data_IF_243622946533
#
_entry.id   IF_243622946533
#
_cell.length_a   1.000
_cell.length_b   1.000
_cell.length_c   1.000
_cell.angle_alpha   90.00
_cell.angle_beta   90.00
_cell.angle_gamma   90.00
#
_symmetry.space_group_name_H-M   'P 1'
#
loop_
_entity.id
_entity.type
_entity.pdbx_description
1 polymer ?
#
# COMPACT_ATOMS: atom_id res chain seq x y z
N UNK A 1 -17.30 50.35 48.24
CA UNK A 1 -16.68 49.49 48.36
C UNK A 1 -17.27 48.04 47.73
N UNK A 2 -16.77 47.86 46.31
CA UNK A 2 -15.66 47.19 46.14
C UNK A 2 -15.40 45.88 46.71
N UNK A 3 -15.74 44.89 45.89
CA UNK A 3 -14.76 43.74 45.53
C UNK A 3 -14.74 42.93 44.48
N UNK A 4 -13.97 42.43 43.35
CA UNK A 4 -14.13 42.38 41.94
C UNK A 4 -13.75 40.99 42.29
N UNK A 5 -13.92 40.06 42.02
CA UNK A 5 -13.42 38.82 41.28
C UNK A 5 -13.85 38.25 40.19
N UNK A 6 -12.79 38.94 39.27
CA UNK A 6 -12.08 38.29 37.64
C UNK A 6 -12.06 36.98 38.01
N UNK A 7 -12.99 36.11 37.17
CA UNK A 7 -12.19 34.94 37.14
C UNK A 7 -11.93 34.40 35.68
N UNK A 8 -10.82 34.89 35.31
CA UNK A 8 -10.06 34.86 34.21
C UNK A 8 -8.98 33.73 34.44
N UNK A 9 -8.93 32.56 33.57
CA UNK A 9 -8.16 32.09 32.81
C UNK A 9 -7.66 30.72 33.16
N UNK A 10 -8.42 29.45 32.79
CA UNK A 10 -8.04 28.13 32.56
C UNK A 10 -8.65 28.01 30.90
N UNK A 11 -8.23 27.91 30.02
CA UNK A 11 -8.33 27.61 28.74
C UNK A 11 -7.07 27.46 27.95
N UNK A 12 -6.03 26.56 28.15
CA UNK A 12 -5.09 26.33 26.96
C UNK A 12 -4.17 24.98 27.24
N UNK A 13 -4.42 24.25 26.44
CA UNK A 13 -3.33 23.45 25.93
C UNK A 13 -3.70 22.10 26.02
N UNK A 14 -5.07 21.28 25.19
CA UNK A 14 -5.39 20.45 24.85
C UNK A 14 -4.72 20.42 22.87
N UNK A 15 -2.96 20.37 23.67
CA UNK A 15 -2.25 20.03 22.56
C UNK A 15 -3.02 18.89 21.34
N UNK A 16 -3.72 18.89 20.50
CA UNK A 16 -3.63 17.57 19.33
C UNK A 16 -2.45 17.50 19.58
N UNK A 17 -2.04 15.90 19.59
CA UNK A 17 -1.41 14.72 19.73
C UNK A 17 -1.98 14.39 18.31
N UNK A 18 -2.11 15.28 16.94
CA UNK A 18 -2.05 14.18 15.70
C UNK A 18 -1.48 13.23 16.17
N UNK A 19 -1.40 11.85 15.78
CA UNK A 19 -0.59 11.23 15.27
C UNK A 19 -0.18 11.86 13.85
N UNK A 20 1.15 11.34 14.07
CA UNK A 20 2.01 11.73 12.81
C UNK A 20 1.71 10.25 11.99
N UNK A 21 0.70 10.89 11.32
CA UNK A 21 0.47 9.43 10.50
C UNK A 21 1.39 9.55 9.63
N UNK A 22 2.08 7.88 9.61
CA UNK A 22 3.36 8.01 9.16
C UNK A 22 3.01 7.67 7.61
N UNK A 23 4.07 8.35 7.07
CA UNK A 23 3.79 9.02 5.55
C UNK A 23 4.50 7.25 4.70
N UNK A 24 3.29 6.98 3.85
CA UNK A 24 3.60 5.39 3.46
C UNK A 24 4.22 5.66 2.24
N UNK A 25 5.20 4.80 1.85
CA UNK A 25 5.92 4.77 0.73
C UNK A 25 5.52 3.39 0.21
N UNK A 26 4.53 4.04 -1.04
CA UNK A 26 4.15 3.03 -2.42
C UNK A 26 5.80 3.47 -3.31
N UNK A 27 6.47 2.69 -3.39
CA UNK A 27 7.81 3.10 -4.23
C UNK A 27 7.32 1.64 -5.34
N UNK A 28 6.99 2.65 -6.75
CA UNK A 28 7.27 1.69 -7.68
C UNK A 28 7.73 1.88 -8.86
N UNK A 29 8.50 0.75 -9.66
CA UNK A 29 9.39 1.28 -10.82
C UNK A 29 8.02 1.36 -11.37
N UNK A 30 8.18 2.45 -12.67
CA UNK A 30 7.19 3.20 -13.36
C UNK A 30 8.33 3.75 -14.70
N UNK A 31 7.29 3.16 -16.10
CA UNK A 31 8.17 3.69 -17.45
C UNK A 31 7.21 4.61 -17.76
N UNK A 32 7.14 5.80 -17.65
CA UNK A 32 6.65 7.14 -18.00
C UNK A 32 6.95 7.55 -19.19
N UNK A 33 5.34 7.33 -20.32
CA UNK A 33 5.63 7.52 -21.47
C UNK A 33 5.03 9.27 -21.80
N UNK A 34 4.46 9.74 -21.16
CA UNK A 34 3.56 10.95 -21.47
C UNK A 34 3.62 12.08 -20.30
N UNK A 35 4.01 13.29 -20.50
CA UNK A 35 3.54 13.86 -19.60
C UNK A 35 2.07 14.94 -20.41
N UNK A 36 1.60 15.15 -19.59
CA UNK A 36 0.28 16.49 -20.40
C UNK A 36 1.38 17.53 -20.55
N UNK A 37 0.59 18.30 -21.94
CA UNK A 37 1.27 19.43 -22.37
C UNK A 37 1.15 20.56 -21.38
N UNK A 38 0.09 20.54 -20.53
CA UNK A 38 -0.38 21.69 -19.52
C UNK A 38 -0.70 20.95 -18.25
N UNK A 39 -0.46 21.66 -17.12
CA UNK A 39 -0.87 21.43 -15.70
C UNK A 39 -2.52 21.08 -15.87
N UNK A 40 -3.04 20.06 -14.67
CA UNK A 40 -4.16 20.07 -14.44
C UNK A 40 -5.08 20.96 -13.44
N UNK A 41 -6.46 21.23 -13.45
CA UNK A 41 -6.78 22.23 -12.88
C UNK A 41 -6.07 22.90 -11.65
N UNK A 42 -5.81 21.69 -10.85
CA UNK A 42 -5.12 21.93 -9.70
C UNK A 42 -3.47 22.62 -9.79
N UNK A 43 -2.74 22.66 -11.26
CA UNK A 43 -1.94 22.95 -11.02
C UNK A 43 -0.50 21.66 -11.12
N UNK A 44 -1.16 20.37 -11.20
CA UNK A 44 0.27 19.27 -11.51
C UNK A 44 0.09 18.88 -12.60
N UNK A 45 1.41 18.32 -12.68
CA UNK A 45 1.44 17.71 -14.11
C UNK A 45 1.32 16.34 -13.93
N UNK A 46 0.44 16.37 -14.72
CA UNK A 46 -0.21 14.45 -14.97
C UNK A 46 0.81 13.83 -16.08
N UNK A 47 1.61 12.43 -15.38
CA UNK A 47 2.57 12.05 -15.89
C UNK A 47 1.42 10.64 -16.53
N UNK A 48 1.73 10.15 -17.81
CA UNK A 48 1.05 8.77 -17.94
C UNK A 48 2.24 7.87 -17.67
N UNK A 49 1.69 6.74 -17.66
CA UNK A 49 2.37 5.62 -16.87
C UNK A 49 2.76 3.97 -18.29
N UNK A 50 3.14 3.56 -18.41
CA UNK A 50 3.13 2.16 -19.17
C UNK A 50 2.34 1.15 -18.45
N UNK A 51 2.57 1.06 -17.50
CA UNK A 51 2.18 0.31 -16.28
C UNK A 51 1.14 0.51 -15.62
N UNK A 52 0.23 -0.57 -14.94
CA UNK A 52 -1.05 -0.13 -13.80
C UNK A 52 -0.21 0.28 -12.96
N UNK A 53 -0.38 1.72 -12.27
CA UNK A 53 0.29 1.82 -10.97
C UNK A 53 -0.33 1.31 -9.35
N UNK A 54 0.18 1.31 -9.13
CA UNK A 54 0.23 0.49 -7.42
C UNK A 54 -1.20 0.49 -7.03
N UNK A 55 -1.84 2.00 -7.35
CA UNK A 55 -2.86 2.53 -6.72
C UNK A 55 -4.12 2.19 -7.79
N UNK A 56 -3.65 1.30 -9.17
CA UNK A 56 -4.60 1.19 -10.28
C UNK A 56 -4.37 2.51 -11.24
N UNK A 57 -5.02 2.11 -12.04
CA UNK A 57 -5.01 3.26 -13.28
C UNK A 57 -3.53 3.12 -14.27
N UNK A 58 -2.94 3.92 -14.98
CA UNK A 58 -2.21 4.40 -15.75
C UNK A 58 -1.24 6.46 -15.75
N UNK A 59 -2.17 6.61 -14.50
CA UNK A 59 -1.82 7.86 -14.18
C UNK A 59 -1.18 8.34 -12.91
N UNK A 60 -0.17 9.17 -12.51
CA UNK A 60 0.33 9.52 -11.66
C UNK A 60 0.22 11.31 -11.77
N UNK A 61 0.07 12.26 -10.80
CA UNK A 61 0.36 13.57 -10.82
C UNK A 61 1.67 13.71 -10.06
N UNK A 62 2.12 15.21 -10.33
CA UNK A 62 3.33 15.56 -9.82
C UNK A 62 3.01 17.11 -9.62
N UNK A 63 3.68 17.53 -8.60
CA UNK A 63 3.01 19.09 -8.28
C UNK A 63 4.26 19.73 -7.39
N UNK A 64 4.34 20.98 -7.68
CA UNK A 64 5.72 22.02 -6.69
C UNK A 64 5.15 22.44 -5.69
N UNK A 65 5.89 21.79 -4.63
CA UNK A 65 5.94 22.02 -3.16
C UNK A 65 5.67 20.50 -2.35
N UNK A 66 4.75 19.71 -3.34
CA UNK A 66 4.18 18.35 -3.19
C UNK A 66 6.04 17.00 -3.20
N UNK A 67 6.51 17.84 -4.64
CA UNK A 67 7.86 16.65 -4.43
C UNK A 67 8.93 16.81 -3.11
N UNK A 68 9.51 16.06 -2.85
CA UNK A 68 10.41 16.06 -1.96
C UNK A 68 11.93 15.40 -2.37
N UNK A 69 12.01 15.81 -3.90
CA UNK A 69 13.32 15.04 -4.91
C UNK A 69 14.47 16.66 -4.03
N UNK A 70 15.55 16.02 -4.04
CA UNK A 70 16.71 16.54 -4.02
C UNK A 70 16.51 17.67 -4.99
N UNK A 71 16.40 17.06 -6.49
CA UNK A 71 16.40 18.51 -7.31
C UNK A 71 14.56 19.46 -7.02
N UNK A 72 15.50 20.81 -7.79
CA UNK A 72 13.88 21.66 -7.60
C UNK A 72 13.08 20.85 -9.01
N UNK A 73 11.92 21.51 -8.97
CA UNK A 73 10.89 20.94 -9.59
C UNK A 73 11.02 21.29 -11.51
N UNK A 74 11.50 22.55 -11.37
CA UNK A 74 12.12 23.26 -13.06
C UNK A 74 13.09 22.23 -13.26
N UNK A 75 14.22 21.65 -12.26
CA UNK A 75 15.38 21.20 -12.99
C UNK A 75 14.86 19.27 -13.23
N UNK A 76 13.58 19.08 -12.49
CA UNK A 76 13.55 17.70 -12.81
C UNK A 76 12.88 17.02 -14.18
N UNK A 77 11.72 18.41 -13.99
CA UNK A 77 11.13 18.12 -15.71
C UNK A 77 11.70 17.66 -16.45
N UNK A 78 13.04 18.47 -16.79
CA UNK A 78 13.62 18.06 -18.07
C UNK A 78 14.45 16.91 -18.61
N UNK A 79 14.52 16.31 -17.32
CA UNK A 79 15.17 14.77 -16.56
C UNK A 79 14.23 13.67 -16.85
N UNK A 80 12.80 14.30 -16.36
CA UNK A 80 11.70 13.14 -16.67
C UNK A 80 11.83 12.95 -18.03
N UNK A 81 11.43 14.22 -18.85
CA UNK A 81 11.19 14.63 -20.44
C UNK A 81 11.93 13.45 -21.40
N UNK A 82 13.92 13.45 -21.12
CA UNK A 82 14.81 12.61 -21.47
C UNK A 82 14.46 11.38 -21.28
N UNK A 83 14.24 11.10 -20.06
CA UNK A 83 13.68 9.64 -19.67
C UNK A 83 12.64 8.80 -20.76
N UNK A 84 11.41 10.03 -20.96
CA UNK A 84 10.68 8.99 -21.34
C UNK A 84 10.77 8.95 -23.23
N UNK A 85 11.61 9.73 -23.37
CA UNK A 85 12.36 9.73 -24.72
C UNK A 85 12.92 8.52 -25.28
N UNK A 86 13.50 8.14 -23.82
CA UNK A 86 14.21 6.61 -24.27
C UNK A 86 14.19 5.81 -23.16
N UNK A 87 12.64 5.90 -22.51
CA UNK A 87 11.97 4.68 -22.17
C UNK A 87 12.71 3.86 -21.11
N UNK A 88 13.87 4.76 -20.47
CA UNK A 88 14.37 4.75 -19.25
C UNK A 88 13.57 4.36 -17.78
N UNK A 89 13.41 3.22 -17.36
CA UNK A 89 12.18 3.43 -16.13
C UNK A 89 13.21 4.36 -15.07
N UNK A 90 11.66 4.37 -14.29
CA UNK A 90 12.20 5.38 -12.88
C UNK A 90 11.47 5.05 -11.64
N UNK A 91 12.01 5.29 -10.36
CA UNK A 91 11.38 4.73 -9.26
C UNK A 91 10.19 6.05 -9.11
N UNK A 92 9.52 5.72 -8.85
CA UNK A 92 8.07 6.75 -8.43
C UNK A 92 7.94 6.47 -6.66
N UNK A 93 7.48 7.27 -6.06
CA UNK A 93 6.67 7.24 -4.71
C UNK A 93 6.32 7.70 -4.35
N UNK A 94 5.33 7.08 -4.42
CA UNK A 94 4.21 7.97 -4.03
C UNK A 94 3.45 8.60 -2.48
N UNK A 95 2.66 9.11 -2.25
CA UNK A 95 2.10 9.72 -1.00
C UNK A 95 1.20 8.67 -0.44
N UNK A 96 0.30 7.65 -1.53
CA UNK A 96 -0.65 7.28 -0.94
C UNK A 96 -1.71 6.65 -2.03
N UNK A 97 -2.60 6.21 -2.33
CA UNK A 97 -3.74 5.78 -2.66
C UNK A 97 -4.97 6.57 -2.27
N UNK A 98 -5.34 7.47 -3.38
CA UNK A 98 -6.60 8.44 -3.03
C UNK A 98 -7.89 7.10 -3.14
N UNK A 99 -7.83 6.70 -2.28
CA UNK A 99 -9.16 5.65 -1.92
C UNK A 99 -10.38 6.80 -2.18
N UNK A 100 -11.69 5.90 -2.77
CA UNK A 100 -12.51 6.73 -2.88
C UNK A 100 -13.32 7.84 -3.25
N UNK A 101 -12.16 8.07 -3.98
CA UNK A 101 -11.90 9.40 -5.19
C UNK A 101 -12.32 8.98 -6.73
N UNK A 102 -13.03 9.43 -7.35
CA UNK A 102 -13.31 8.91 -8.75
C UNK A 102 -12.15 10.43 -9.68
N UNK A 103 -12.38 9.48 -10.84
CA UNK A 103 -11.97 10.88 -12.27
C UNK A 103 -10.40 11.12 -11.95
N UNK A 104 -9.96 12.67 -11.87
CA UNK A 104 -9.19 13.34 -11.70
C UNK A 104 -8.53 13.11 -10.16
N UNK A 105 -9.51 12.69 -9.22
CA UNK A 105 -9.49 13.24 -7.62
C UNK A 105 -8.37 11.58 -7.51
N UNK A 106 -8.48 10.87 -8.28
CA UNK A 106 -8.40 8.73 -8.20
C UNK A 106 -6.46 9.04 -8.72
N UNK A 107 -6.56 10.16 -9.20
CA UNK A 107 -5.08 9.88 -9.87
C UNK A 107 -3.60 10.67 -8.48
N UNK A 108 -3.04 9.11 -8.19
CA UNK A 108 -2.12 9.25 -7.15
C UNK A 108 -1.26 10.55 -7.31
N UNK A 109 -0.53 11.27 -6.31
CA UNK A 109 0.62 12.29 -6.10
C UNK A 109 1.86 11.49 -6.19
N UNK A 110 3.02 11.52 -7.14
CA UNK A 110 4.23 11.61 -6.29
C UNK A 110 4.79 12.06 -5.22
N UNK A 111 4.92 11.76 -4.75
CA UNK A 111 6.44 12.67 -3.39
C UNK A 111 7.61 12.84 -4.14
N UNK A 112 8.11 11.41 -4.40
CA UNK A 112 9.49 11.38 -5.30
C UNK A 112 9.78 10.89 -6.72
N UNK A 113 10.09 11.09 -7.69
CA UNK A 113 10.22 10.68 -8.96
C UNK A 113 11.84 10.76 -9.28
N UNK A 114 12.76 9.62 -8.96
CA UNK A 114 14.15 9.23 -9.19
C UNK A 114 14.57 8.29 -10.16
N UNK A 115 16.08 8.33 -10.80
CA UNK A 115 16.35 6.86 -11.65
C UNK A 115 16.32 5.96 -11.44
N UNK A 116 15.72 4.79 -11.87
CA UNK A 116 15.60 3.47 -11.93
C UNK A 116 17.29 2.94 -11.82
N UNK A 117 17.66 2.36 -10.46
CA UNK A 117 19.32 2.07 -10.53
C UNK A 117 18.94 0.24 -10.42
N UNK A 118 20.15 -0.38 -10.86
CA UNK A 118 19.98 -2.25 -10.94
C UNK A 118 20.00 -2.66 -9.21
N UNK A 119 19.85 -1.92 -8.37
CA UNK A 119 19.13 -2.53 -7.00
C UNK A 119 17.72 -2.25 -6.80
N UNK A 120 17.35 -0.71 -7.01
CA UNK A 120 16.37 -0.04 -6.98
C UNK A 120 14.48 -1.02 -7.68
N UNK A 121 15.28 -1.56 -8.83
CA UNK A 121 14.48 -1.93 -10.02
C UNK A 121 14.68 -3.41 -10.51
N UNK A 122 15.07 -4.44 -9.72
CA UNK A 122 15.52 -5.41 -10.20
C UNK A 122 14.22 -6.41 -10.62
N UNK A 123 13.34 -6.13 -9.77
CA UNK A 123 12.26 -7.31 -10.74
C UNK A 123 10.96 -6.31 -11.38
N UNK A 124 11.02 -5.35 -11.36
CA UNK A 124 9.46 -4.55 -11.57
C UNK A 124 8.85 -4.17 -11.11
N UNK A 125 8.67 -4.76 -9.65
CA UNK A 125 7.50 -5.05 -8.87
C UNK A 125 7.09 -3.14 -8.40
N UNK A 126 5.88 -3.21 -7.86
CA UNK A 126 5.90 -2.14 -6.79
C UNK A 126 5.50 -2.50 -4.99
N UNK A 127 6.20 -1.83 -4.63
CA UNK A 127 6.49 -2.33 -2.86
C UNK A 127 5.87 -1.33 -1.91
N UNK A 128 4.83 -1.74 -1.08
CA UNK A 128 4.05 -0.53 -0.31
C UNK A 128 5.09 -0.92 0.98
N UNK A 129 5.95 -0.27 1.61
CA UNK A 129 6.65 -0.40 2.99
C UNK A 129 6.02 -0.27 4.34
N UNK A 130 5.93 -1.32 4.96
CA UNK A 130 5.11 -1.18 6.52
C UNK A 130 6.15 -1.43 7.46
N UNK A 131 6.09 -0.32 8.43
CA UNK A 131 6.32 -0.68 10.37
C UNK A 131 5.78 -2.47 10.83
N UNK A 132 6.22 -2.27 11.69
CA UNK A 132 6.19 -3.61 13.16
C UNK A 132 4.83 -3.77 13.36
N UNK A 133 3.69 -2.87 13.05
CA UNK A 133 2.24 -2.92 13.20
C UNK A 133 1.66 -3.02 11.58
N UNK A 134 2.36 -3.15 10.89
CA UNK A 134 1.91 -3.64 9.17
C UNK A 134 1.36 -1.92 9.07
N UNK A 135 1.41 -0.94 9.44
CA UNK A 135 1.19 0.07 8.88
C UNK A 135 2.39 0.50 8.23
N UNK A 136 1.48 1.57 6.93
CA UNK A 136 2.50 2.50 6.13
C UNK A 136 3.90 3.27 6.32
N UNK A 137 4.79 2.77 5.98
CA UNK A 137 6.14 3.50 6.44
C UNK A 137 7.11 3.60 5.37
N UNK A 138 7.82 5.05 5.70
CA UNK A 138 8.93 5.25 4.87
C UNK A 138 10.08 4.04 4.70
N UNK A 139 10.42 3.75 3.52
CA UNK A 139 11.77 2.24 3.15
C UNK A 139 12.28 2.39 4.11
N UNK A 140 13.07 3.29 4.47
CA UNK A 140 14.36 3.28 5.31
C UNK A 140 14.00 3.26 6.35
N UNK A 141 13.23 3.13 7.47
CA UNK A 141 12.30 2.49 8.38
C UNK A 141 11.69 1.03 8.39
N UNK A 142 11.50 0.66 7.50
CA UNK A 142 10.19 -0.02 6.90
C UNK A 142 10.89 -1.99 7.38
N UNK A 143 10.80 -2.54 8.53
CA UNK A 143 11.14 -4.22 8.55
C UNK A 143 10.38 -4.52 7.52
N UNK A 144 9.43 -4.01 6.82
CA UNK A 144 8.48 -4.98 5.93
C UNK A 144 8.09 -4.45 4.80
N UNK A 145 7.32 -4.94 3.47
CA UNK A 145 7.50 -4.88 2.59
C UNK A 145 6.14 -5.74 1.80
N UNK A 146 5.01 -5.28 1.10
CA UNK A 146 4.21 -6.23 0.40
C UNK A 146 4.23 -5.43 -0.89
N UNK A 147 4.15 -6.56 -2.11
CA UNK A 147 4.10 -6.52 -3.73
C UNK A 147 3.10 -6.01 -3.79
N UNK A 148 2.59 -5.27 -4.98
CA UNK A 148 1.99 -4.90 -5.17
C UNK A 148 1.95 -4.50 -6.89
N UNK A 149 0.95 -4.66 -7.91
CA UNK A 149 -0.64 -4.86 -7.10
C UNK A 149 -1.49 -6.19 -6.10
N UNK A 150 -2.10 -6.16 -5.27
CA UNK A 150 -2.02 -6.94 -5.08
C UNK A 150 -2.89 -8.26 -5.95
N UNK A 151 -2.49 -9.16 -6.02
CA UNK A 151 -3.44 -10.51 -6.80
C UNK A 151 -4.44 -10.83 -6.43
N UNK A 152 -5.59 -11.33 -6.97
CA UNK A 152 -7.20 -12.08 -6.82
C UNK A 152 -6.56 -12.91 -5.89
N UNK A 153 -7.62 -13.14 -4.96
CA UNK A 153 -7.13 -14.35 -4.07
C UNK A 153 -8.42 -15.49 -4.29
N UNK A 154 -8.50 -16.51 -3.59
CA UNK A 154 -9.52 -17.70 -4.30
C UNK A 154 -11.17 -17.07 -3.47
N UNK A 155 -11.23 -16.56 -2.44
CA UNK A 155 -12.60 -15.97 -1.93
C UNK A 155 -12.91 -14.64 -3.08
N UNK A 156 -14.26 -14.83 -3.61
CA UNK A 156 -14.37 -13.90 -4.57
C UNK A 156 -14.80 -12.66 -3.84
N UNK A 157 -14.10 -11.04 -4.83
CA UNK A 157 -14.21 -9.84 -3.77
C UNK A 157 -13.06 -10.11 -2.93
N UNK A 158 -11.96 -10.74 -3.02
CA UNK A 158 -10.63 -10.36 -1.61
C UNK A 158 -9.48 -10.78 -2.47
N UNK A 159 -8.30 -9.71 -2.35
CA UNK A 159 -7.06 -10.05 -2.68
C UNK A 159 -6.08 -10.63 -1.72
N UNK A 160 -5.00 -11.42 -1.81
CA UNK A 160 -4.36 -11.81 -1.70
C UNK A 160 -3.38 -11.53 -1.02
N UNK A 161 -2.44 -11.32 0.50
CA UNK A 161 -1.80 -11.07 0.97
C UNK A 161 -0.78 -11.67 1.56
N UNK A 162 0.84 -11.49 0.83
CA UNK A 162 1.70 -11.85 1.41
C UNK A 162 2.78 -10.54 1.96
N UNK A 163 3.38 -10.46 3.29
CA UNK A 163 4.37 -9.43 3.81
C UNK A 163 5.36 -10.13 4.16
N UNK A 164 6.49 -9.40 3.54
CA UNK A 164 7.82 -9.99 3.31
C UNK A 164 8.70 -9.28 4.14
N UNK A 165 9.80 -9.94 4.96
CA UNK A 165 10.85 -9.34 5.50
C UNK A 165 11.67 -8.25 4.18
N UNK A 166 12.33 -7.52 4.86
CA UNK A 166 12.66 -6.55 3.91
C UNK A 166 14.73 -7.06 3.49
N UNK A 167 15.23 -7.73 4.87
CA UNK A 167 16.43 -8.12 4.88
C UNK A 167 16.18 -9.29 4.71
N UNK A 168 15.56 -10.20 4.38
CA UNK A 168 15.54 -11.40 4.75
C UNK A 168 13.94 -11.90 2.99
N UNK A 169 14.03 -11.40 2.07
CA UNK A 169 13.57 -11.31 1.10
C UNK A 169 12.68 -12.22 0.31
N UNK A 170 12.76 -13.42 1.47
CA UNK A 170 12.05 -14.70 1.06
C UNK A 170 11.24 -15.45 2.38
N UNK A 171 11.72 -14.41 3.59
CA UNK A 171 11.07 -14.80 4.89
C UNK A 171 9.74 -14.19 4.44
N UNK A 172 8.17 -14.67 4.32
CA UNK A 172 7.31 -14.07 4.60
C UNK A 172 7.04 -14.01 6.32
N UNK A 173 6.02 -13.03 6.37
CA UNK A 173 6.00 -12.33 7.87
C UNK A 173 3.94 -12.54 8.02
N UNK A 174 3.78 -12.52 7.67
CA UNK A 174 2.28 -12.40 7.62
C UNK A 174 1.63 -13.14 5.63
N UNK A 175 0.91 -14.16 5.52
CA UNK A 175 0.37 -14.36 4.87
C UNK A 175 -1.22 -14.42 5.05
N UNK A 176 -2.28 -14.29 4.51
CA UNK A 176 -3.37 -14.02 4.46
C UNK A 176 -4.93 -13.40 3.00
N UNK A 177 -5.81 -12.99 3.02
CA UNK A 177 -6.45 -12.19 2.41
C UNK A 177 -7.45 -11.06 2.79
N UNK A 178 -7.22 -10.46 1.87
CA UNK A 178 -8.09 -8.71 2.49
C UNK A 178 -9.58 -8.66 1.41
N UNK A 179 -10.59 -7.66 1.97
CA UNK A 179 -11.86 -7.50 1.58
C UNK A 179 -11.31 -6.30 0.58
N UNK A 180 -10.16 -5.75 0.39
CA UNK A 180 -9.97 -4.67 -0.53
C UNK A 180 -8.64 -4.64 -1.49
N UNK A 181 -8.91 -3.85 -2.58
CA UNK A 181 -7.73 -4.16 -3.56
C UNK A 181 -6.48 -3.47 -2.99
N UNK A 182 -6.74 -2.30 -2.33
CA UNK A 182 -5.92 -1.41 -1.46
C UNK A 182 -5.62 -2.36 0.07
N UNK A 183 -4.48 -2.48 0.99
CA UNK A 183 -4.10 -3.42 1.73
C UNK A 183 -4.15 -2.33 2.76
N UNK A 184 -3.96 -0.79 2.75
CA UNK A 184 -4.15 -0.12 3.42
C UNK A 184 -5.63 0.08 4.09
N UNK A 185 -6.58 0.23 2.91
CA UNK A 185 -7.91 0.36 3.46
C UNK A 185 -8.97 -0.50 3.47
N UNK A 186 -8.24 -2.05 3.24
CA UNK A 186 -8.40 -3.42 3.77
C UNK A 186 -8.32 -3.94 4.87
N UNK A 187 -9.59 -4.85 5.14
CA UNK A 187 -9.07 -5.66 6.61
C UNK A 187 -9.21 -6.64 6.02
N UNK A 188 -8.21 -8.03 6.94
CA UNK A 188 -7.66 -8.99 7.00
C UNK A 188 -9.17 -10.13 7.09
N UNK A 189 -9.18 -10.76 6.40
CA UNK A 189 -10.94 -11.37 6.34
C UNK A 189 -10.16 -12.86 5.49
N UNK A 190 -11.54 -13.92 6.65
CA UNK A 190 -10.95 -14.91 6.90
C UNK A 190 -9.65 -15.82 7.68
N UNK A 191 -9.29 -16.84 7.57
CA UNK A 191 -7.92 -16.89 7.83
C UNK A 191 -6.54 -16.52 7.41
N UNK A 192 -6.07 -16.05 8.31
CA UNK A 192 -4.53 -15.27 8.52
C UNK A 192 -3.39 -15.94 9.09
N UNK A 193 -2.17 -16.22 9.01
CA UNK A 193 -0.94 -16.69 9.69
C UNK A 193 -0.09 -15.68 9.41
N UNK A 194 0.53 -15.64 10.78
CA UNK A 194 1.69 -14.86 11.43
C UNK A 194 2.71 -15.60 11.39
N UNK A 195 4.23 -15.46 11.00
CA UNK A 195 5.54 -16.49 11.06
C UNK A 195 6.36 -15.35 11.83
N UNK A 196 7.61 -16.34 12.26
CA UNK A 196 8.36 -15.29 13.04
C UNK A 196 9.68 -15.43 11.99
N UNK A 197 10.55 -15.13 12.84
CA UNK A 197 11.67 -14.33 12.04
C UNK A 197 12.20 -15.25 11.16
N UNK A 198 12.19 -16.67 11.69
CA UNK A 198 12.82 -18.15 10.86
C UNK A 198 11.63 -18.37 9.82
N UNK A 199 10.51 -17.62 9.88
CA UNK A 199 9.39 -18.03 8.61
C UNK A 199 8.43 -19.11 9.19
N UNK A 200 8.80 -19.69 10.45
CA UNK A 200 7.82 -20.66 11.35
C UNK A 200 7.06 -20.01 11.67
N UNK A 201 5.42 -20.51 11.58
CA UNK A 201 4.23 -20.14 11.70
C UNK A 201 3.96 -20.27 13.34
N UNK A 202 3.86 -18.90 13.51
CA UNK A 202 3.48 -18.62 15.39
C UNK A 202 2.16 -18.36 15.46
N UNK A 203 1.22 -17.89 14.50
CA UNK A 203 -0.25 -18.24 14.64
C UNK A 203 -0.65 -18.26 13.42
N UNK A 204 -2.14 -18.92 13.77
CA UNK A 204 -2.94 -18.84 12.96
C UNK A 204 -4.51 -18.64 13.12
N UNK A 205 -4.69 -17.76 13.01
CA UNK A 205 -6.47 -17.06 12.90
C UNK A 205 -6.63 -17.84 11.84
N UNK A 206 -8.14 -18.75 12.14
CA UNK A 206 -8.95 -19.29 11.56
C UNK A 206 -10.50 -19.09 11.96
N UNK A 207 -11.48 -18.73 11.45
CA UNK A 207 -12.96 -19.02 10.68
C UNK A 207 -13.04 -19.95 10.26
N UNK A 208 -12.70 -20.98 10.26
CA UNK A 208 -13.10 -21.92 9.42
C UNK A 208 -14.65 -21.79 9.30
N UNK A 209 -15.07 -21.77 8.04
CA UNK A 209 -16.25 -22.09 7.72
C UNK A 209 -17.04 -23.14 9.04
N UNK A 210 -17.95 -23.10 9.36
CA UNK A 210 -18.38 -23.97 10.37
C UNK A 210 -18.98 -25.26 10.19
N UNK A 211 -18.88 -25.43 8.75
CA UNK A 211 -19.53 -26.90 8.06
C UNK A 211 -18.50 -28.34 7.83
N UNK A 212 -17.02 -28.03 8.26
CA UNK A 212 -16.50 -28.90 8.08
C UNK A 212 -15.73 -29.42 9.37
N UNK A 213 -15.97 -29.06 10.27
CA UNK A 213 -15.29 -29.56 11.76
C UNK A 213 -16.23 -30.66 12.39
N UNK A 214 -17.73 -30.69 11.85
CA UNK A 214 -18.18 -31.93 13.02
C UNK A 214 -17.66 -33.49 12.22
N UNK A 215 -17.20 -33.37 11.30
CA UNK A 215 -17.11 -35.22 10.14
C UNK A 215 -16.21 -35.45 11.01
N UNK A 216 -15.20 -35.06 11.71
CA UNK A 216 -13.48 -35.81 12.30
C UNK A 216 -14.29 -36.84 12.92
N UNK A 217 -15.05 -37.06 13.59
CA UNK A 217 -16.06 -37.14 15.05
C UNK A 217 -16.82 -38.62 15.22
N UNK A 218 -17.49 -38.68 13.56
CA UNK A 218 -18.64 -39.75 13.61
C UNK A 218 -18.00 -40.78 12.57
N UNK A 219 -18.50 -42.16 13.67
CA UNK A 219 -18.06 -43.81 13.15
C UNK A 219 -18.36 -44.05 11.42
N UNK A 220 -17.65 -44.91 11.05
CA UNK A 220 -17.28 -44.98 9.80
C UNK A 220 -18.86 -45.78 8.95
N UNK A 221 -20.01 -45.62 9.48
CA UNK A 221 -21.00 -46.02 8.73
C UNK A 221 -22.57 -44.95 8.36
N UNK A 222 -21.62 -43.87 8.37
CA UNK A 222 -22.93 -42.56 7.59
C UNK A 222 -22.24 -41.63 6.30
N UNK A 223 -20.78 -42.61 5.85
CA UNK A 223 -20.07 -42.16 4.61
C UNK A 223 -21.17 -42.90 3.40
N UNK A 224 -22.60 -42.10 3.27
CA UNK A 224 -23.09 -42.00 1.56
C UNK A 224 -23.80 -41.32 1.33
N UNK A 225 -23.95 -39.73 1.99
CA UNK A 225 -24.62 -38.65 1.75
C UNK A 225 -23.84 -37.71 1.26
N UNK A 226 -22.81 -37.02 1.98
CA UNK A 226 -22.68 -35.50 2.10
C UNK A 226 -20.68 -35.69 1.24
N UNK A 227 -20.53 -36.00 0.14
CA UNK A 227 -19.09 -35.36 -0.45
C UNK A 227 -19.21 -34.49 -1.98
N UNK A 228 -20.42 -34.26 -2.23
CA UNK A 228 -20.76 -33.13 -3.29
C UNK A 228 -20.33 -31.84 -2.74
N UNK A 229 -19.88 -31.26 -1.20
CA UNK A 229 -19.52 -29.76 -0.94
C UNK A 229 -17.99 -29.40 -1.07
N UNK A 230 -17.02 -30.68 -1.02
CA UNK A 230 -16.24 -30.17 -0.31
C UNK A 230 -15.01 -29.94 -1.64
N UNK A 231 -15.71 -30.61 -2.84
CA UNK A 231 -14.49 -30.51 -3.98
C UNK A 231 -15.39 -29.84 -5.09
N UNK A 232 -14.29 -28.46 -5.34
CA UNK A 232 -13.81 -27.70 -6.34
C UNK A 232 -13.81 -26.32 -5.77
#
# INVERSE_FOLDING_TARGET
MQKNQTMIGAALSTMLLCPIVAQADIIQRQVITAISDHPDSEGADVLTVAETTACGGNQVRMKEGLLENEDAYASLRPGIIQRIREKTPMLVTLFGCPVGKNGAEAIPFARMITGCGPNSCADGKARLYLDERLMPQVKRRAPYYLVLPLPKAALPGTWKVEIFDTIRRDVVRLSGQTNAADFVSGELVGGYRYYDNDGVLTHEDGQTPKKCADVAGQPAHAIQADQRGCAK
#
